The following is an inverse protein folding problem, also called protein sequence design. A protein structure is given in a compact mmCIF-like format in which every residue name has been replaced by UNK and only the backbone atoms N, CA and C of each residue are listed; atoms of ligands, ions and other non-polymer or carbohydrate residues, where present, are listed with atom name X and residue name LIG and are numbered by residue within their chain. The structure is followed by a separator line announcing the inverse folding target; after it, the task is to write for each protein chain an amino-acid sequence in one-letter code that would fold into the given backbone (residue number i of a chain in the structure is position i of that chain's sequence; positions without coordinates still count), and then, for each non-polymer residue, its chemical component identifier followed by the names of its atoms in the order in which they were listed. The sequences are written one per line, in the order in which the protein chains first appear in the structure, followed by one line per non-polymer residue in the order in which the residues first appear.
data_IF_446020795634
#
_entry.id   IF_446020795634
#
_cell.length_a   1.000
_cell.length_b   1.000
_cell.length_c   1.000
_cell.angle_alpha   90.00
_cell.angle_beta   90.00
_cell.angle_gamma   90.00
#
_symmetry.space_group_name_H-M   'P 1'
#
loop_
_entity.id
_entity.type
_entity.pdbx_description
1 polymer ?
#
# COMPACT_ATOMS: atom_id res chain seq x y z
N UNK A 1 -13.69 -28.91 -22.92
CA UNK A 1 -13.65 -30.12 -23.71
C UNK A 1 -12.32 -30.32 -24.04
N UNK A 2 -11.35 -31.41 -23.20
CA UNK A 2 -10.68 -32.49 -23.88
C UNK A 2 -11.73 -33.91 -24.62
N UNK A 3 -10.69 -34.32 -25.19
CA UNK A 3 -11.68 -35.23 -26.11
C UNK A 3 -11.78 -36.86 -25.70
N UNK A 4 -11.49 -36.75 -24.21
CA UNK A 4 -11.98 -38.56 -23.75
C UNK A 4 -12.53 -38.63 -22.65
N UNK A 5 -13.28 -37.47 -22.22
CA UNK A 5 -14.57 -37.64 -21.23
C UNK A 5 -14.56 -38.12 -19.19
N UNK A 6 -13.08 -38.14 -19.38
CA UNK A 6 -12.80 -38.38 -17.95
C UNK A 6 -13.14 -37.01 -17.48
N UNK A 7 -14.01 -37.65 -15.98
CA UNK A 7 -14.09 -36.89 -14.92
C UNK A 7 -13.02 -36.19 -14.19
N UNK A 8 -12.64 -34.87 -14.64
CA UNK A 8 -10.92 -34.24 -13.63
C UNK A 8 -12.00 -34.33 -12.27
N UNK A 9 -10.91 -35.01 -11.73
CA UNK A 9 -11.52 -35.19 -10.01
C UNK A 9 -10.88 -33.70 -9.12
N UNK A 10 -11.70 -33.66 -8.45
CA UNK A 10 -11.65 -32.14 -8.01
C UNK A 10 -9.85 -31.76 -7.32
N UNK A 11 -9.76 -32.83 -7.01
CA UNK A 11 -7.88 -32.55 -6.90
C UNK A 11 -6.85 -32.04 -8.08
N UNK A 12 -7.49 -32.74 -9.29
CA UNK A 12 -6.45 -31.74 -10.63
C UNK A 12 -7.38 -31.20 -11.14
N UNK A 13 -8.75 -30.68 -10.36
CA UNK A 13 -9.27 -29.16 -11.37
C UNK A 13 -8.33 -28.27 -10.29
N UNK A 14 -8.38 -28.37 -9.10
CA UNK A 14 -7.71 -27.44 -8.05
C UNK A 14 -6.37 -27.22 -8.20
N UNK A 15 -5.60 -27.54 -8.98
CA UNK A 15 -3.95 -27.84 -9.32
C UNK A 15 -3.98 -26.94 -10.48
N UNK A 16 -5.22 -27.47 -11.27
CA UNK A 16 -4.95 -26.69 -12.93
C UNK A 16 -5.52 -25.05 -12.44
N UNK A 17 -6.13 -24.46 -11.48
CA UNK A 17 -6.70 -23.38 -10.97
C UNK A 17 -5.45 -22.59 -10.39
N UNK A 18 -4.73 -23.34 -10.02
CA UNK A 18 -4.04 -22.32 -8.89
C UNK A 18 -2.50 -22.05 -9.43
N UNK A 19 -2.09 -22.28 -11.14
CA UNK A 19 -1.72 -21.32 -11.28
C UNK A 19 -1.19 -19.90 -11.28
N UNK A 20 -1.15 -19.14 -10.22
CA UNK A 20 -1.35 -17.84 -9.88
C UNK A 20 0.33 -17.71 -10.80
N UNK A 21 0.78 -16.93 -11.73
CA UNK A 21 1.85 -16.58 -11.91
C UNK A 21 3.20 -15.74 -10.92
N UNK A 22 4.03 -16.83 -10.36
CA UNK A 22 4.98 -16.09 -9.67
C UNK A 22 6.09 -15.60 -10.46
N UNK A 23 5.57 -14.87 -11.53
CA UNK A 23 5.99 -13.90 -12.41
C UNK A 23 6.39 -12.47 -11.48
N UNK A 24 5.71 -12.10 -10.58
CA UNK A 24 5.95 -11.02 -10.15
C UNK A 24 7.14 -11.20 -9.27
N UNK A 25 8.16 -10.17 -9.72
CA UNK A 25 9.26 -10.73 -8.73
C UNK A 25 9.15 -9.37 -7.81
N UNK A 26 9.80 -10.13 -6.44
CA UNK A 26 9.56 -9.62 -5.21
C UNK A 26 9.87 -7.74 -4.99
N UNK A 27 9.34 -7.21 -5.15
CA UNK A 27 9.94 -5.55 -5.43
C UNK A 27 11.09 -5.25 -4.19
N UNK A 28 11.24 -5.63 -2.81
CA UNK A 28 12.12 -5.57 -2.08
C UNK A 28 13.80 -6.57 -2.45
N UNK A 29 13.25 -7.57 -2.76
CA UNK A 29 14.64 -8.38 -3.59
C UNK A 29 15.01 -7.69 -4.34
N UNK A 30 14.11 -7.23 -5.38
CA UNK A 30 14.82 -6.65 -6.98
C UNK A 30 15.64 -5.51 -6.67
N UNK A 31 15.12 -4.66 -5.14
CA UNK A 31 15.79 -3.20 -4.85
C UNK A 31 16.88 -3.90 -4.42
N UNK A 32 17.03 -4.58 -3.59
CA UNK A 32 18.49 -4.62 -2.60
C UNK A 32 19.38 -5.34 -3.89
N UNK A 33 19.11 -6.55 -4.73
CA UNK A 33 19.94 -6.82 -5.87
C UNK A 33 20.40 -6.09 -6.66
N UNK A 34 19.47 -4.81 -6.89
CA UNK A 34 19.65 -3.98 -8.10
C UNK A 34 20.49 -2.71 -7.51
N UNK A 35 20.93 -2.89 -5.90
CA UNK A 35 21.28 -1.72 -4.95
C UNK A 35 22.86 -2.50 -5.11
N UNK A 36 23.15 -3.47 -5.68
CA UNK A 36 23.98 -4.37 -5.00
C UNK A 36 24.36 -4.97 -4.02
N UNK A 37 23.12 -5.56 -3.62
CA UNK A 37 22.78 -6.06 -1.99
C UNK A 37 22.91 -7.63 -2.52
N UNK A 38 22.24 -8.87 -1.61
CA UNK A 38 22.20 -10.29 -1.11
C UNK A 38 21.16 -10.10 -0.84
N UNK A 39 19.69 -10.90 -1.10
CA UNK A 39 18.42 -10.73 -0.26
C UNK A 39 18.34 -12.34 -0.09
N UNK A 40 18.20 -12.38 1.29
CA UNK A 40 17.65 -13.72 1.66
C UNK A 40 16.20 -13.76 1.99
N UNK A 41 15.95 -15.18 1.01
CA UNK A 41 14.70 -15.23 1.06
C UNK A 41 13.82 -15.99 2.35
N UNK A 42 14.61 -16.51 3.11
CA UNK A 42 14.46 -17.06 4.22
C UNK A 42 13.36 -16.06 5.13
N UNK A 43 14.36 -15.12 5.60
CA UNK A 43 14.20 -14.02 6.38
C UNK A 43 13.72 -12.57 5.77
N UNK A 44 14.12 -12.56 4.59
CA UNK A 44 13.16 -11.37 3.80
C UNK A 44 14.10 -10.07 4.35
N UNK A 45 15.64 -10.57 4.62
CA UNK A 45 16.58 -8.99 4.87
C UNK A 45 17.23 -9.28 3.36
N UNK A 46 17.84 -7.77 3.38
CA UNK A 46 19.17 -6.92 2.25
C UNK A 46 20.13 -6.95 3.30
N UNK A 47 21.16 -7.99 2.68
CA UNK A 47 22.93 -7.46 2.82
C UNK A 47 23.34 -6.43 2.11
N UNK A 48 23.77 -5.37 2.37
CA UNK A 48 23.77 -4.02 1.67
C UNK A 48 25.43 -4.02 0.85
N UNK A 49 26.61 -3.93 -0.11
CA UNK A 49 27.40 -3.77 -0.37
C UNK A 49 28.49 -3.63 0.64
N UNK A 50 28.11 -2.81 1.66
CA UNK A 50 29.27 -2.89 3.00
C UNK A 50 29.15 -3.65 3.77
N UNK A 51 28.57 -4.82 3.58
CA UNK A 51 28.17 -5.22 4.96
C UNK A 51 26.64 -5.43 5.47
N UNK A 52 26.60 -4.47 5.35
CA UNK A 52 25.35 -4.44 6.08
C UNK A 52 24.04 -4.64 6.34
N UNK A 53 23.55 -5.72 7.33
CA UNK A 53 22.27 -6.48 6.87
C UNK A 53 21.20 -5.95 7.47
N UNK A 54 19.61 -5.29 6.69
CA UNK A 54 18.52 -4.55 7.29
C UNK A 54 17.62 -5.61 6.50
N UNK A 55 16.34 -5.15 7.04
CA UNK A 55 14.84 -5.73 6.76
C UNK A 55 14.75 -4.97 5.14
N UNK A 56 14.59 -5.97 4.48
CA UNK A 56 14.40 -6.01 2.90
C UNK A 56 13.41 -4.84 2.59
N UNK A 57 12.30 -5.15 3.94
CA UNK A 57 10.68 -4.34 2.64
C UNK A 57 10.92 -3.02 3.62
N UNK A 58 11.07 -2.34 4.81
CA UNK A 58 11.97 -1.52 5.36
C UNK A 58 12.59 -1.16 4.37
N UNK A 59 13.67 -0.73 4.06
CA UNK A 59 14.76 -0.28 2.83
C UNK A 59 14.01 -0.01 1.61
N UNK A 60 13.02 -0.91 1.20
CA UNK A 60 12.18 -0.89 -0.21
C UNK A 60 11.72 0.26 0.42
N UNK A 61 10.43 0.44 1.19
CA UNK A 61 9.71 1.36 1.22
C UNK A 61 10.18 2.75 2.34
N UNK A 62 11.73 3.03 3.01
CA UNK A 62 12.36 4.27 2.92
C UNK A 62 12.70 4.62 1.91
N UNK A 63 13.66 3.95 0.84
CA UNK A 63 13.82 4.40 -1.05
C UNK A 63 12.46 4.65 -1.87
N UNK A 64 11.19 3.82 -1.44
CA UNK A 64 9.99 4.24 -2.41
C UNK A 64 9.01 4.38 -1.59
N UNK A 65 8.56 4.58 -0.94
CA UNK A 65 7.57 4.53 0.24
C UNK A 65 7.29 5.71 1.21
N UNK A 66 7.78 6.64 0.60
CA UNK A 66 7.44 8.20 1.23
C UNK A 66 6.03 8.09 0.50
N UNK A 67 5.67 7.86 -0.47
CA UNK A 67 4.39 8.16 -1.33
C UNK A 67 3.20 7.21 -1.17
N UNK A 68 3.49 6.16 -0.52
CA UNK A 68 2.14 5.37 -0.31
C UNK A 68 2.07 5.52 1.52
N UNK A 69 2.77 5.80 2.47
CA UNK A 69 2.01 5.94 3.55
C UNK A 69 0.54 6.88 3.07
N UNK A 70 -0.65 6.86 2.56
CA UNK A 70 -1.98 7.22 2.03
C UNK A 70 -1.79 8.25 2.49
N UNK A 71 -2.08 9.44 2.08
CA UNK A 71 -2.21 10.75 2.58
C UNK A 71 -3.95 10.40 2.37
N UNK A 72 -4.24 10.48 3.74
CA UNK A 72 -6.49 10.69 3.28
C UNK A 72 -6.71 11.51 2.53
N UNK A 73 -6.42 11.29 1.45
CA UNK A 73 -7.17 12.29 0.39
C UNK A 73 -7.90 13.53 0.63
N UNK A 74 -8.82 13.44 1.30
CA UNK A 74 -9.35 14.44 2.19
C UNK A 74 -8.53 15.72 2.96
N UNK A 75 -7.61 14.72 3.78
CA UNK A 75 -6.35 15.56 4.44
C UNK A 75 -6.09 15.98 4.23
N UNK A 76 -5.31 15.34 2.74
CA UNK A 76 -4.52 16.14 1.60
C UNK A 76 -4.84 17.39 1.39
N UNK A 77 -6.55 17.40 0.62
CA UNK A 77 -6.52 18.66 0.05
C UNK A 77 -7.15 19.53 1.28
N UNK A 78 -7.98 18.98 1.93
CA UNK A 78 -7.84 20.29 2.92
C UNK A 78 -7.06 21.15 3.23
N UNK A 79 -5.56 20.40 3.01
CA UNK A 79 -3.93 21.42 3.35
C UNK A 79 -3.95 21.92 2.65
N UNK A 80 -3.86 21.35 1.06
CA UNK A 80 -3.67 21.65 -0.11
C UNK A 80 -4.41 23.20 -0.66
N UNK A 81 -5.92 23.23 0.49
CA UNK A 81 -7.23 24.10 -0.33
C UNK A 81 -6.66 25.11 1.06
N UNK A 82 -5.09 25.45 1.67
CA UNK A 82 -4.71 26.04 2.80
C UNK A 82 -5.84 25.85 4.00
N UNK A 83 -6.25 24.99 4.29
CA UNK A 83 -7.04 24.50 5.71
C UNK A 83 -5.74 23.61 6.82
N UNK A 84 -6.42 23.86 7.93
CA UNK A 84 -5.98 22.51 8.81
C UNK A 84 -7.24 21.74 8.97
N UNK A 85 -6.35 20.16 8.70
CA UNK A 85 -6.95 19.00 8.69
C UNK A 85 -6.74 18.48 10.17
N UNK A 86 -7.56 17.55 11.22
CA UNK A 86 -7.31 17.06 12.56
C UNK A 86 -8.08 16.03 12.82
N UNK A 87 -7.97 14.89 13.60
CA UNK A 87 -8.76 13.98 13.41
C UNK A 87 -9.42 14.11 14.89
N UNK A 88 -10.96 13.84 14.84
CA UNK A 88 -11.88 14.10 16.44
C UNK A 88 -12.12 12.46 16.48
N UNK A 89 -12.20 12.14 17.74
CA UNK A 89 -12.80 10.48 18.51
C UNK A 89 -13.81 11.27 18.74
N UNK A 90 -14.95 10.54 18.06
CA UNK A 90 -16.33 10.63 19.17
C UNK A 90 -16.33 9.62 20.37
N UNK A 91 -17.72 9.80 20.99
CA UNK A 91 -18.05 8.92 22.29
C UNK A 91 -18.18 7.38 22.26
N UNK A 92 -18.74 7.07 21.09
CA UNK A 92 -18.41 5.39 20.41
C UNK A 92 -17.27 4.89 20.10
N UNK A 93 -16.29 6.24 20.55
CA UNK A 93 -14.94 5.76 19.71
C UNK A 93 -14.34 5.74 18.63
N UNK A 94 -15.65 6.29 17.17
CA UNK A 94 -15.23 6.51 16.00
C UNK A 94 -14.45 7.41 15.19
N UNK A 95 -13.41 7.53 14.92
CA UNK A 95 -12.66 9.03 14.37
C UNK A 95 -13.16 9.25 13.15
N UNK A 96 -13.38 10.78 12.87
CA UNK A 96 -13.45 11.48 12.16
C UNK A 96 -12.97 12.76 11.66
N UNK A 97 -12.63 12.64 10.40
CA UNK A 97 -11.00 13.88 9.76
C UNK A 97 -11.92 15.63 10.10
N UNK A 98 -11.89 16.48 10.45
CA UNK A 98 -12.25 17.56 10.40
C UNK A 98 -11.72 18.56 9.37
N UNK A 99 -11.54 19.46 8.76
CA UNK A 99 -11.22 20.70 8.08
C UNK A 99 -11.44 21.88 8.29
N UNK A 100 -10.84 22.64 8.76
CA UNK A 100 -10.84 23.68 9.65
C UNK A 100 -10.06 24.62 8.28
N UNK A 101 -11.26 25.46 7.49
CA UNK A 101 -10.70 26.84 6.62
C UNK A 101 -10.14 27.78 6.95
N UNK A 102 -9.58 28.57 6.17
CA UNK A 102 -8.75 29.79 6.29
C UNK A 102 -9.61 31.03 6.91
N UNK A 103 -11.08 30.96 6.30
CA UNK A 103 -12.51 31.47 6.96
C UNK A 103 -12.83 31.06 8.42
N UNK A 104 -12.13 30.25 8.86
CA UNK A 104 -12.46 29.69 10.37
C UNK A 104 -13.94 28.39 10.70
N UNK A 105 -14.02 28.19 8.85
CA UNK A 105 -15.16 27.29 9.14
C UNK A 105 -14.66 25.70 9.37
N UNK A 106 -14.93 25.10 10.01
CA UNK A 106 -14.90 23.78 10.08
C UNK A 106 -15.72 22.79 10.17
N UNK A 107 -15.53 22.01 9.03
CA UNK A 107 -16.37 20.76 8.26
C UNK A 107 -16.00 19.51 8.02
N UNK A 108 -16.67 18.41 7.55
CA UNK A 108 -15.75 16.90 7.47
C UNK A 108 -15.07 16.97 6.13
N UNK A 109 -13.89 16.94 6.43
CA UNK A 109 -12.64 16.41 5.61
C UNK A 109 -13.20 15.65 4.20
N UNK A 110 -13.88 14.40 4.31
CA UNK A 110 -14.57 13.60 3.45
C UNK A 110 -15.46 14.41 2.30
N UNK A 111 -16.55 15.37 2.66
CA UNK A 111 -17.40 16.25 2.45
C UNK A 111 -16.66 17.19 1.74
N UNK A 112 -15.76 17.66 2.32
CA UNK A 112 -15.13 19.01 1.67
C UNK A 112 -14.33 18.16 -0.05
N UNK A 113 -13.63 17.15 0.11
CA UNK A 113 -13.04 16.79 -1.06
C UNK A 113 -14.13 16.20 -2.09
N UNK A 114 -14.81 15.67 -1.52
CA UNK A 114 -15.95 15.11 -2.62
C UNK A 114 -16.59 16.46 -3.48
N UNK A 115 -17.01 17.36 -2.73
CA UNK A 115 -17.91 18.29 -3.47
C UNK A 115 -16.57 19.46 -3.99
N UNK A 116 -15.38 20.04 -3.80
CA UNK A 116 -14.39 20.95 -4.00
C UNK A 116 -13.23 20.02 -4.77
N UNK A 117 -12.82 18.66 -5.00
CA UNK A 117 -12.02 18.02 -5.33
C UNK A 117 -12.52 18.01 -7.07
N UNK A 118 -10.64 18.60 -7.49
CA UNK A 118 -11.52 18.12 -9.33
C UNK A 118 -11.56 16.61 -9.36
N UNK A 119 -12.23 16.23 -10.85
CA UNK A 119 -12.07 14.66 -11.22
C UNK A 119 -10.45 14.30 -11.91
#
# INVERSE_FOLDING_TARGET
MTADGEALDAWDYFRAADQDPVTLANPAATFCVEGGGSYDLTDGSCTLADGTRVDGWDHFRKAHGQSAQMVNPAAAFCVDSGGAYRIVSGDDGNQTGRCTLADGTDLDAWVHFRENAPE
#
